data_IF_810008942574
#
_entry.id   IF_810008942574
#
_cell.length_a   1.000
_cell.length_b   1.000
_cell.length_c   1.000
_cell.angle_alpha   90.00
_cell.angle_beta   90.00
_cell.angle_gamma   90.00
#
_symmetry.space_group_name_H-M   'P 1'
#
loop_
_entity.id
_entity.type
_entity.pdbx_description
1 polymer ?
#
# COMPACT_ATOMS: atom_id res chain seq x y z
N UNK A 1 -13.23 -8.53 -45.55
CA UNK A 1 -12.95 -8.07 -44.52
C UNK A 1 -11.36 -7.27 -44.76
N UNK A 2 -10.46 -7.48 -45.63
CA UNK A 2 -9.20 -7.30 -45.52
C UNK A 2 -8.68 -5.37 -45.33
N UNK A 3 -9.97 -4.49 -45.78
CA UNK A 3 -9.96 -2.93 -45.15
C UNK A 3 -9.74 -2.68 -43.95
N UNK A 4 -10.09 -3.42 -42.70
CA UNK A 4 -10.06 -3.06 -41.55
C UNK A 4 -8.50 -2.92 -40.91
N UNK A 5 -7.69 -3.81 -41.22
CA UNK A 5 -6.23 -3.68 -40.69
C UNK A 5 -5.56 -2.74 -41.29
N UNK A 6 -5.78 -2.04 -42.15
CA UNK A 6 -4.79 -0.64 -42.65
C UNK A 6 -5.18 0.15 -42.09
N UNK A 7 -6.47 0.57 -41.73
CA UNK A 7 -7.09 2.05 -40.84
C UNK A 7 -6.22 1.74 -39.69
N UNK A 8 -6.55 0.39 -38.71
CA UNK A 8 -6.32 0.20 -37.62
C UNK A 8 -5.00 0.36 -36.92
N UNK A 9 -3.95 0.44 -38.06
CA UNK A 9 -2.61 0.06 -38.27
C UNK A 9 -1.98 1.52 -37.68
N UNK A 10 -2.74 2.33 -39.11
CA UNK A 10 -2.27 3.28 -39.18
C UNK A 10 -2.64 4.68 -37.93
N UNK A 11 -3.96 4.66 -37.02
CA UNK A 11 -4.08 5.10 -35.98
C UNK A 11 -3.08 4.90 -34.76
N UNK A 12 -2.82 3.11 -34.61
CA UNK A 12 -1.66 2.12 -33.71
C UNK A 12 -0.38 3.40 -34.02
N UNK A 13 0.15 3.62 -35.02
CA UNK A 13 1.43 4.46 -35.35
C UNK A 13 1.09 6.05 -35.05
N UNK A 14 0.08 6.14 -35.22
CA UNK A 14 -0.47 7.83 -35.22
C UNK A 14 -0.33 8.52 -33.50
N UNK A 15 -0.79 7.12 -32.48
CA UNK A 15 -0.89 6.92 -31.22
C UNK A 15 0.50 6.89 -30.53
N UNK A 16 1.83 6.78 -31.25
CA UNK A 16 2.91 6.33 -31.12
C UNK A 16 3.87 4.97 -30.77
N UNK A 17 2.55 3.84 -31.34
CA UNK A 17 3.19 2.83 -31.50
C UNK A 17 4.00 2.46 -32.45
N UNK A 18 5.27 1.48 -32.31
CA UNK A 18 6.53 0.93 -33.06
C UNK A 18 5.48 0.26 -34.05
N UNK A 19 6.06 0.43 -35.53
CA UNK A 19 5.87 -0.96 -36.59
C UNK A 19 6.16 -2.18 -36.15
N UNK A 20 5.49 -2.56 -34.88
CA UNK A 20 5.68 -3.91 -34.64
C UNK A 20 4.20 -4.78 -35.07
N UNK A 21 4.07 -4.74 -36.16
CA UNK A 21 2.99 -6.16 -36.00
C UNK A 21 3.26 -7.09 -35.42
N UNK A 22 2.10 -6.52 -34.01
CA UNK A 22 2.19 -7.64 -33.60
C UNK A 22 1.26 -8.92 -34.15
N UNK A 23 2.22 -9.64 -33.97
CA UNK A 23 1.35 -11.18 -34.26
C UNK A 23 0.45 -11.15 -32.96
N UNK A 24 -1.22 -11.34 -33.25
CA UNK A 24 -2.09 -10.92 -32.42
C UNK A 24 -1.67 -12.45 -31.00
N UNK A 25 -1.41 -11.42 -30.28
CA UNK A 25 -1.41 -12.31 -28.46
C UNK A 25 -2.13 -13.21 -28.32
N UNK A 26 -2.17 -14.07 -28.57
CA UNK A 26 -3.41 -15.32 -28.05
C UNK A 26 -3.36 -15.36 -26.58
N UNK A 27 -4.55 -15.37 -25.78
CA UNK A 27 -4.59 -15.48 -24.36
C UNK A 27 -3.60 -16.63 -23.93
N UNK A 28 -3.64 -17.71 -24.54
CA UNK A 28 -2.47 -19.25 -24.64
C UNK A 28 -0.91 -19.00 -24.50
N UNK A 29 -0.33 -17.75 -25.00
CA UNK A 29 0.75 -17.20 -25.44
C UNK A 29 1.09 -15.88 -24.44
N UNK A 30 -0.03 -15.10 -23.54
CA UNK A 30 0.08 -14.56 -22.79
C UNK A 30 0.24 -15.40 -21.97
N UNK A 31 -0.88 -16.70 -21.43
CA UNK A 31 -1.05 -17.41 -20.22
C UNK A 31 0.71 -17.91 -20.38
N UNK A 32 0.89 -18.68 -20.85
CA UNK A 32 2.40 -19.14 -20.86
C UNK A 32 3.66 -18.05 -20.39
N UNK A 33 3.38 -17.08 -21.12
CA UNK A 33 4.63 -16.00 -20.31
C UNK A 33 4.34 -15.40 -19.21
N UNK A 34 2.98 -15.37 -18.96
CA UNK A 34 2.70 -14.88 -17.23
C UNK A 34 3.32 -16.38 -16.02
N UNK A 35 3.05 -17.49 -16.88
CA UNK A 35 3.04 -18.62 -16.09
C UNK A 35 4.42 -19.15 -15.96
N UNK A 36 5.76 -18.25 -16.97
CA UNK A 36 6.66 -18.04 -16.32
C UNK A 36 7.69 -17.30 -15.75
N UNK A 37 7.06 -16.20 -15.33
CA UNK A 37 7.11 -15.17 -14.53
C UNK A 37 7.38 -16.00 -13.15
N UNK A 38 8.44 -16.03 -12.93
CA UNK A 38 8.41 -16.92 -11.24
C UNK A 38 7.77 -15.63 -10.05
N UNK A 39 6.58 -16.01 -9.89
CA UNK A 39 6.05 -15.49 -8.60
C UNK A 39 7.10 -14.71 -8.02
N UNK A 40 6.79 -13.42 -7.96
CA UNK A 40 7.56 -12.05 -7.55
C UNK A 40 7.62 -12.61 -6.14
N UNK A 41 8.30 -12.69 -5.59
CA UNK A 41 9.09 -13.68 -4.76
C UNK A 41 8.19 -12.56 -3.41
N UNK A 42 7.14 -13.41 -3.05
CA UNK A 42 6.29 -12.19 -2.32
C UNK A 42 7.35 -11.07 -0.93
N UNK A 43 7.88 -10.56 -0.96
CA UNK A 43 8.57 -9.28 -0.56
C UNK A 43 7.92 -9.22 0.76
N UNK A 44 7.65 -10.27 2.15
CA UNK A 44 6.78 -9.78 3.48
C UNK A 44 7.39 -7.67 3.90
N UNK A 45 6.46 -7.75 3.51
CA UNK A 45 6.65 -6.27 4.17
C UNK A 45 7.64 -6.30 5.59
N UNK A 46 8.49 -5.82 5.53
CA UNK A 46 9.34 -5.23 7.00
C UNK A 46 8.93 -4.58 7.85
N UNK A 47 7.52 -5.06 9.46
CA UNK A 47 7.40 -3.85 9.65
C UNK A 47 8.63 -3.56 10.95
N UNK A 48 9.17 -2.53 10.82
CA UNK A 48 10.25 -2.70 12.24
C UNK A 48 9.71 -1.93 13.40
N UNK A 49 8.70 -1.34 13.28
CA UNK A 49 8.01 -0.51 14.33
C UNK A 49 6.68 -1.21 14.95
N UNK A 50 5.86 -2.74 14.21
CA UNK A 50 4.65 -2.88 14.30
C UNK A 50 4.55 -4.22 14.44
N UNK A 51 4.78 -5.44 15.66
CA UNK A 51 4.55 -6.44 15.76
C UNK A 51 2.87 -6.57 14.59
N UNK A 52 2.95 -7.03 14.00
CA UNK A 52 1.67 -7.53 12.74
C UNK A 52 1.49 -9.07 13.64
N UNK A 53 2.18 -9.52 14.26
CA UNK A 53 1.71 -11.15 14.93
C UNK A 53 1.09 -11.14 16.38
N UNK A 54 1.75 -10.09 16.89
CA UNK A 54 1.00 -9.31 18.15
C UNK A 54 -0.46 -8.56 17.75
N UNK A 55 -0.58 -7.94 16.83
CA UNK A 55 -1.87 -7.54 16.54
C UNK A 55 -2.98 -8.32 15.70
N UNK A 56 -2.10 -9.16 14.97
CA UNK A 56 -3.58 -10.12 14.92
C UNK A 56 -3.72 -11.15 16.09
N UNK A 57 -3.09 -11.36 16.99
CA UNK A 57 -3.24 -12.57 18.00
C UNK A 57 -4.49 -11.75 18.93
N UNK A 58 -4.04 -10.92 19.40
CA UNK A 58 -4.72 -9.71 19.93
C UNK A 58 -6.35 -9.03 19.43
N UNK A 59 -6.18 -9.15 18.05
CA UNK A 59 -7.38 -9.05 17.10
C UNK A 59 -8.44 -10.35 16.46
N UNK A 60 -7.71 -12.05 17.24
CA UNK A 60 -8.09 -13.10 16.44
C UNK A 60 -7.95 -12.99 15.14
N UNK A 61 -6.94 -11.96 14.40
CA UNK A 61 -6.82 -12.17 12.61
C UNK A 61 -8.14 -11.57 12.08
N UNK A 62 -8.90 -10.83 12.67
CA UNK A 62 -10.23 -9.52 12.19
C UNK A 62 -9.62 -8.45 11.43
N UNK A 63 -9.61 -8.46 10.53
CA UNK A 63 -8.95 -7.27 9.48
C UNK A 63 -9.93 -6.29 9.67
N UNK A 64 -11.17 -6.73 10.11
CA UNK A 64 -11.95 -5.22 9.93
C UNK A 64 -11.17 -4.28 11.93
N UNK A 65 -11.60 -4.97 12.52
CA UNK A 65 -10.97 -5.01 13.75
C UNK A 65 -9.38 -4.14 13.77
N UNK A 66 -8.41 -4.85 12.91
CA UNK A 66 -7.11 -4.71 12.99
C UNK A 66 -7.01 -3.14 12.12
N UNK A 67 -8.25 -3.14 11.48
CA UNK A 67 -7.78 -1.58 10.68
C UNK A 67 -8.39 -0.72 11.64
N UNK A 68 -9.79 -1.12 12.13
CA UNK A 68 -9.97 0.19 13.53
C UNK A 68 -9.50 0.27 14.75
N UNK A 69 -8.30 -0.70 15.12
CA UNK A 69 -6.99 -0.51 16.04
C UNK A 69 -5.97 0.64 15.08
N UNK A 70 -5.49 0.00 14.06
CA UNK A 70 -4.61 1.33 13.45
C UNK A 70 -5.12 2.69 13.38
N UNK A 71 -6.01 2.49 12.59
CA UNK A 71 -7.02 3.87 12.42
C UNK A 71 -6.66 4.75 13.46
N UNK A 72 -6.92 4.06 14.65
CA UNK A 72 -7.82 4.72 16.47
C UNK A 72 -6.25 5.52 16.28
N UNK A 73 -5.06 4.55 17.02
CA UNK A 73 -3.64 4.60 17.25
C UNK A 73 -3.11 5.86 16.02
N UNK A 74 -3.51 5.91 14.65
CA UNK A 74 -3.03 6.90 14.25
C UNK A 74 -3.77 7.99 13.94
N UNK A 75 -5.17 8.04 14.57
CA UNK A 75 -5.68 9.50 15.37
C UNK A 75 -5.20 9.90 16.18
N UNK A 76 -5.13 9.30 17.70
CA UNK A 76 -5.15 9.72 18.67
C UNK A 76 -3.45 10.39 18.85
N UNK A 77 -2.51 9.44 18.32
CA UNK A 77 -1.14 9.57 18.17
C UNK A 77 -0.88 10.77 17.33
N UNK A 78 -1.50 11.27 16.55
CA UNK A 78 -1.69 12.46 15.55
C UNK A 78 -2.11 13.92 16.55
N UNK A 79 -2.64 13.64 17.38
CA UNK A 79 -3.57 14.61 18.17
C UNK A 79 -2.39 14.94 19.52
N UNK A 80 -1.74 13.58 20.21
CA UNK A 80 -1.31 13.62 21.28
C UNK A 80 0.46 14.14 21.21
N UNK A 81 0.99 13.52 19.72
CA UNK A 81 2.30 14.19 19.53
C UNK A 81 2.57 15.89 19.26
N UNK A 82 1.74 16.06 18.47
CA UNK A 82 1.79 18.17 18.66
C UNK A 82 1.97 18.65 20.15
N UNK A 83 0.50 18.11 20.41
CA UNK A 83 0.61 18.60 22.03
C UNK A 83 1.47 18.19 22.92
N UNK A 84 2.36 17.09 23.17
CA UNK A 84 3.69 16.60 23.39
C UNK A 84 4.75 17.32 23.13
N UNK A 85 4.82 18.26 21.78
CA UNK A 85 5.86 19.14 21.23
C UNK A 85 5.25 20.31 22.05
N UNK A 86 4.31 20.77 21.93
CA UNK A 86 4.14 22.23 22.36
C UNK A 86 3.96 22.21 24.06
N UNK A 87 3.63 21.44 24.82
CA UNK A 87 3.77 21.48 26.25
C UNK A 87 4.81 20.74 26.75
N UNK A 88 6.19 20.38 25.90
CA UNK A 88 7.64 20.61 25.83
C UNK A 88 8.09 22.15 26.18
N UNK A 89 7.85 22.88 24.87
CA UNK A 89 8.53 23.88 24.26
C UNK A 89 7.99 24.55 25.54
N UNK A 90 6.09 24.96 26.11
CA UNK A 90 6.21 25.28 27.31
C UNK A 90 6.67 25.26 28.46
N UNK A 91 7.64 24.18 28.56
CA UNK A 91 7.86 23.75 29.97
C UNK A 91 6.62 23.13 30.93
N UNK A 92 5.79 22.60 30.03
CA UNK A 92 4.53 21.84 30.86
C UNK A 92 4.79 20.35 30.77
N UNK A 93 5.59 20.33 32.03
CA UNK A 93 6.36 18.47 31.93
C UNK A 93 4.97 17.78 32.34
N UNK A 94 3.82 18.06 32.73
CA UNK A 94 2.35 17.62 33.01
C UNK A 94 1.92 16.93 31.97
N UNK A 95 1.41 17.85 31.30
CA UNK A 95 1.12 17.66 30.08
C UNK A 95 1.50 16.87 28.87
N UNK A 96 3.50 17.24 29.05
CA UNK A 96 4.12 16.30 28.23
C UNK A 96 4.13 14.83 28.80
N UNK A 97 3.82 14.62 30.00
CA UNK A 97 4.43 13.31 30.70
C UNK A 97 2.90 12.34 30.22
N UNK A 98 1.87 13.51 30.59
CA UNK A 98 0.07 12.68 29.96
C UNK A 98 0.39 12.31 28.33
N UNK A 99 0.63 13.21 27.66
CA UNK A 99 0.77 12.94 26.62
C UNK A 99 1.56 11.27 26.39
N UNK A 100 2.89 11.45 26.58
CA UNK A 100 3.66 10.38 26.37
C UNK A 100 2.98 8.93 26.63
N UNK A 101 2.18 8.98 28.00
CA UNK A 101 2.01 7.82 28.94
C UNK A 101 0.97 7.27 27.77
N UNK A 102 -0.31 8.35 27.05
CA UNK A 102 -0.83 7.89 26.33
C UNK A 102 -0.75 7.29 25.10
N UNK A 103 0.25 7.90 24.20
CA UNK A 103 1.08 7.72 23.13
C UNK A 103 1.13 5.95 23.50
N UNK A 104 2.23 5.67 24.65
CA UNK A 104 2.86 4.46 25.01
C UNK A 104 1.62 3.18 24.87
N UNK A 105 0.40 4.00 26.31
CA UNK A 105 -0.73 2.99 26.06
C UNK A 105 -1.41 2.37 25.08
N UNK A 106 -1.68 3.33 24.12
CA UNK A 106 -2.39 3.23 22.47
C UNK A 106 -1.70 2.24 21.88
#
# INVERSE_FOLDING_TARGET
TANAQANEREKGLNCGMNLCLFKPLTLDVLKTHLSQLHQVAHIAPQYRHLDIEALKNNTANDLQLMQEILMTFQHETHKDLPAAFHALEAGDNRTFHQCIHRIHGA
#
